data_IF_943379910468
#
_entry.id   IF_943379910468
#
_cell.length_a   1.000
_cell.length_b   1.000
_cell.length_c   1.000
_cell.angle_alpha   90.00
_cell.angle_beta   90.00
_cell.angle_gamma   90.00
#
_symmetry.space_group_name_H-M   'P 1'
#
loop_
_entity.id
_entity.type
_entity.pdbx_description
1 polymer ?
#
# COMPACT_ATOMS: atom_id res chain seq x y z
N UNK A 1 8.21 -21.71 15.64
CA UNK A 1 8.93 -20.12 15.80
C UNK A 1 8.60 -19.46 14.10
N UNK A 2 8.16 -18.53 14.05
CA UNK A 2 7.75 -18.50 12.26
C UNK A 2 8.80 -17.12 12.19
N UNK A 3 9.86 -17.74 10.99
CA UNK A 3 11.02 -16.55 11.39
C UNK A 3 10.61 -15.36 10.55
N UNK A 4 10.64 -14.43 11.13
CA UNK A 4 10.50 -13.16 10.51
C UNK A 4 11.15 -13.10 9.41
N UNK A 5 10.62 -12.59 8.16
CA UNK A 5 11.00 -11.71 6.79
C UNK A 5 11.76 -10.81 6.63
N UNK A 6 12.63 -10.68 5.56
CA UNK A 6 13.46 -9.56 5.44
C UNK A 6 12.92 -8.90 4.34
N UNK A 7 12.39 -7.81 4.35
CA UNK A 7 11.86 -6.87 3.51
C UNK A 7 12.66 -5.31 3.39
N UNK A 8 12.45 -4.81 2.62
CA UNK A 8 12.63 -3.64 1.59
C UNK A 8 11.48 -2.64 2.21
N UNK A 9 12.00 -1.74 3.17
CA UNK A 9 11.12 -0.55 4.11
C UNK A 9 10.87 0.94 3.33
N UNK A 10 10.31 1.97 2.97
CA UNK A 10 10.45 2.92 2.76
C UNK A 10 10.31 3.16 4.07
N UNK A 11 11.50 4.24 4.16
CA UNK A 11 11.83 4.92 5.85
C UNK A 11 10.41 5.89 6.18
N UNK A 12 9.75 4.96 7.54
CA UNK A 12 8.84 6.23 8.11
C UNK A 12 9.21 7.54 8.39
N UNK A 13 8.26 8.28 8.15
CA UNK A 13 8.42 9.93 8.00
C UNK A 13 7.79 10.38 9.86
N UNK A 14 9.14 10.16 11.04
CA UNK A 14 9.04 10.80 12.28
C UNK A 14 8.92 9.66 13.00
N UNK A 15 8.39 10.71 14.32
CA UNK A 15 8.49 9.66 15.73
C UNK A 15 7.25 9.39 15.65
N UNK A 16 6.92 8.25 16.29
CA UNK A 16 5.69 7.31 16.89
C UNK A 16 4.99 8.23 17.41
N UNK A 17 5.36 9.31 17.98
CA UNK A 17 4.25 9.77 18.84
C UNK A 17 3.41 10.46 18.04
N UNK A 18 3.78 10.74 17.05
CA UNK A 18 3.13 12.15 16.04
C UNK A 18 1.33 10.67 15.72
N UNK A 19 1.90 9.44 15.82
CA UNK A 19 0.93 8.42 15.55
C UNK A 19 -0.63 8.48 16.70
N UNK A 20 -0.06 8.86 17.74
CA UNK A 20 -1.20 8.90 18.63
C UNK A 20 -1.96 9.73 18.33
N UNK A 21 -1.38 10.83 18.01
CA UNK A 21 -2.13 12.63 17.75
C UNK A 21 -3.15 12.55 16.34
N UNK A 22 -2.55 11.81 15.51
CA UNK A 22 -3.12 11.86 14.52
C UNK A 22 -4.34 10.69 14.24
N UNK A 23 -4.22 9.79 14.52
CA UNK A 23 -5.00 8.70 15.06
C UNK A 23 -6.15 9.13 15.83
N UNK A 24 -5.97 9.64 16.35
CA UNK A 24 -6.95 10.47 17.72
C UNK A 24 -8.15 9.79 18.48
N UNK A 25 -8.11 10.17 19.28
CA UNK A 25 -9.09 9.32 20.68
C UNK A 25 -8.50 8.18 21.41
N UNK A 26 -9.48 7.39 21.98
CA UNK A 26 -9.15 6.02 23.13
C UNK A 26 -8.49 5.30 22.01
N UNK A 27 -7.41 5.00 21.61
CA UNK A 27 -6.44 3.96 21.47
C UNK A 27 -6.30 2.97 22.11
N UNK A 28 -6.41 1.99 22.03
CA UNK A 28 -6.04 0.23 23.39
C UNK A 28 -4.73 -0.16 22.59
N UNK A 29 -4.78 0.05 21.56
CA UNK A 29 -3.20 -0.51 20.82
C UNK A 29 -2.78 0.38 19.60
N UNK A 30 -1.47 0.21 19.43
CA UNK A 30 -0.81 0.50 18.53
C UNK A 30 -0.20 -0.34 17.63
N UNK A 31 0.24 -0.92 16.22
CA UNK A 31 1.05 -2.04 15.57
C UNK A 31 1.13 -1.07 14.54
N UNK A 32 2.50 -1.70 14.02
CA UNK A 32 3.10 -1.23 12.66
C UNK A 32 3.19 -2.56 12.16
N UNK A 33 2.44 -2.20 10.92
CA UNK A 33 2.42 -3.49 9.58
C UNK A 33 3.07 -2.45 8.59
N UNK A 34 3.48 -3.96 6.98
CA UNK A 34 4.02 -2.96 6.07
C UNK A 34 3.27 -3.97 4.84
N UNK A 35 3.21 -3.13 3.99
CA UNK A 35 2.28 -3.15 2.88
C UNK A 35 2.98 -3.61 1.97
N UNK A 36 3.49 -4.27 1.14
CA UNK A 36 3.83 -4.73 -0.31
C UNK A 36 3.10 -3.74 -1.33
N UNK A 37 4.20 -3.13 -2.32
CA UNK A 37 3.49 -2.31 -3.19
C UNK A 37 5.07 -2.88 -4.58
N UNK A 38 4.65 -2.82 -6.07
CA UNK A 38 5.45 -2.90 -6.79
C UNK A 38 5.40 -1.30 -7.25
N UNK A 39 6.46 -0.92 -8.02
CA UNK A 39 7.03 0.15 -8.40
C UNK A 39 7.36 0.06 -9.65
N UNK A 40 6.89 1.27 -10.49
CA UNK A 40 6.76 1.80 -11.96
C UNK A 40 7.24 3.04 -11.94
N UNK A 41 8.10 3.16 -13.33
CA UNK A 41 7.87 4.06 -14.28
C UNK A 41 6.57 4.07 -14.98
N UNK A 42 5.64 4.97 -15.09
CA UNK A 42 4.78 4.72 -15.93
C UNK A 42 5.08 6.09 -17.05
N UNK A 43 5.04 5.95 -18.15
CA UNK A 43 5.20 6.59 -19.29
C UNK A 43 3.60 6.78 -20.07
N UNK A 44 3.33 8.42 -20.40
CA UNK A 44 2.23 8.46 -21.02
C UNK A 44 2.74 9.18 -22.17
N UNK A 45 2.54 8.77 -23.43
CA UNK A 45 2.75 9.47 -24.44
C UNK A 45 1.69 9.93 -25.55
N UNK A 46 1.41 11.59 -25.47
CA UNK A 46 0.41 12.02 -25.72
C UNK A 46 0.27 13.09 -26.99
N UNK A 47 0.30 12.92 -28.31
CA UNK A 47 0.86 13.79 -29.54
C UNK A 47 2.02 13.83 -29.59
N UNK A 48 2.72 13.13 -29.56
CA UNK A 48 4.52 13.35 -29.64
C UNK A 48 5.37 14.24 -27.61
N UNK A 49 4.45 14.06 -27.12
CA UNK A 49 4.53 15.06 -25.52
C UNK A 49 4.51 13.33 -25.18
N UNK A 50 5.73 13.18 -23.93
CA UNK A 50 6.01 12.27 -23.15
C UNK A 50 5.88 12.86 -21.53
N UNK A 51 5.48 12.02 -20.53
CA UNK A 51 5.30 12.65 -19.28
C UNK A 51 5.44 11.18 -18.75
N UNK A 52 6.47 11.17 -17.44
CA UNK A 52 6.90 9.64 -16.94
C UNK A 52 6.61 10.36 -15.39
N UNK A 53 6.35 9.23 -14.28
CA UNK A 53 5.71 9.22 -13.20
C UNK A 53 6.40 7.99 -12.25
N UNK A 54 7.07 8.01 -11.38
CA UNK A 54 7.03 6.78 -10.77
C UNK A 54 5.67 6.55 -10.05
N UNK A 55 4.62 5.59 -10.20
CA UNK A 55 3.79 4.97 -9.37
C UNK A 55 4.09 3.78 -8.78
N UNK A 56 3.73 3.65 -7.62
CA UNK A 56 3.41 2.25 -6.99
C UNK A 56 1.67 1.85 -6.62
N UNK A 57 1.79 0.38 -7.13
CA UNK A 57 0.77 -0.45 -6.92
C UNK A 57 0.57 -1.47 -5.79
N UNK A 58 -0.26 -1.37 -5.15
CA UNK A 58 -0.48 -2.55 -3.94
C UNK A 58 -0.34 -4.04 -4.53
N UNK A 59 0.86 -4.76 -4.03
CA UNK A 59 1.20 -5.98 -4.46
C UNK A 59 0.24 -7.29 -3.51
N UNK A 60 -0.88 -7.07 -3.23
CA UNK A 60 -1.70 -7.88 -2.25
C UNK A 60 -2.62 -8.07 -3.29
N UNK A 61 -3.54 -7.11 -3.84
CA UNK A 61 -4.84 -7.15 -4.55
C UNK A 61 -4.88 -6.04 -5.97
N UNK A 62 -4.19 -5.13 -6.20
CA UNK A 62 -3.70 -4.04 -6.73
C UNK A 62 -5.41 -2.91 -6.82
N UNK A 63 -6.21 -3.09 -5.58
CA UNK A 63 -7.15 -2.43 -5.44
C UNK A 63 -7.18 -1.25 -5.22
N UNK A 64 -6.02 -1.29 -4.53
CA UNK A 64 -5.68 1.00 -3.72
C UNK A 64 -5.56 1.57 -5.23
N UNK A 65 -5.66 2.94 -4.74
CA UNK A 65 -5.19 3.96 -6.20
C UNK A 65 -3.80 4.27 -6.17
N UNK A 66 -3.48 4.61 -7.57
CA UNK A 66 -2.14 4.35 -7.44
C UNK A 66 -0.98 5.15 -6.71
N UNK A 67 0.14 4.65 -5.81
CA UNK A 67 0.70 5.48 -4.62
C UNK A 67 1.68 6.20 -5.74
N UNK A 68 1.99 7.85 -5.81
CA UNK A 68 3.01 8.75 -6.54
C UNK A 68 3.65 8.72 -5.42
N UNK A 69 5.35 8.78 -5.99
CA UNK A 69 5.96 8.72 -5.45
C UNK A 69 6.80 9.90 -6.57
N UNK A 70 7.45 11.12 -5.87
CA UNK A 70 8.68 12.60 -6.55
C UNK A 70 9.14 11.40 -7.35
N UNK A 71 10.06 10.89 -7.08
CA UNK A 71 11.52 9.82 -7.55
C UNK A 71 11.24 8.20 -7.04
N UNK A 72 12.25 7.44 -7.70
CA UNK A 72 12.40 6.54 -7.32
C UNK A 72 12.71 6.02 -5.83
N UNK A 73 12.37 5.67 -4.93
CA UNK A 73 13.62 5.20 -3.97
C UNK A 73 14.84 4.98 -4.10
N UNK A 74 15.44 5.87 -3.36
CA UNK A 74 16.66 5.69 -3.27
C UNK A 74 17.45 4.89 -2.07
N UNK A 75 18.21 4.35 -2.16
CA UNK A 75 19.12 3.45 -1.58
C UNK A 75 18.81 4.27 0.26
N UNK A 76 19.02 5.35 0.41
CA UNK A 76 19.52 5.97 2.04
C UNK A 76 17.50 6.31 2.27
N UNK A 77 16.51 6.24 1.55
CA UNK A 77 15.35 6.23 1.58
C UNK A 77 14.64 4.92 2.07
N UNK A 78 15.41 3.98 2.03
CA UNK A 78 14.96 2.35 2.26
C UNK A 78 15.57 2.05 3.55
N UNK A 79 15.56 0.79 3.91
CA UNK A 79 15.66 0.26 4.85
C UNK A 79 15.29 -1.39 4.78
N UNK A 80 16.52 -2.12 5.15
CA UNK A 80 16.34 -3.43 5.14
C UNK A 80 15.43 -3.96 6.77
N UNK A 81 14.18 -4.41 6.86
CA UNK A 81 13.93 -4.85 8.47
C UNK A 81 13.29 -6.45 8.19
N UNK A 82 13.92 -7.10 9.16
CA UNK A 82 12.99 -8.53 9.73
C UNK A 82 12.15 -8.37 9.84
N UNK A 83 10.71 -9.03 9.82
CA UNK A 83 9.51 -8.50 10.52
C UNK A 83 8.30 -9.90 10.13
N UNK A 84 7.50 -9.64 11.27
CA UNK A 84 6.21 -10.79 10.86
C UNK A 84 5.26 -10.15 10.51
N UNK A 85 5.18 -8.87 10.38
CA UNK A 85 4.15 -7.63 10.11
C UNK A 85 3.84 -7.30 9.16
N UNK A 86 4.24 -8.28 7.81
CA UNK A 86 4.36 -7.98 6.33
C UNK A 86 3.78 -8.52 5.79
N UNK A 87 2.48 -8.01 5.27
CA UNK A 87 1.60 -8.62 4.32
C UNK A 87 1.75 -9.60 3.06
N UNK A 88 1.28 -10.79 2.52
CA UNK A 88 1.78 -11.32 1.84
C UNK A 88 1.84 -10.77 0.42
N UNK A 89 2.68 -10.97 -0.54
CA UNK A 89 2.58 -10.58 -1.98
C UNK A 89 1.25 -11.76 -2.62
N UNK A 90 0.22 -10.90 -3.53
CA UNK A 90 -0.99 -12.06 -3.84
C UNK A 90 -0.73 -11.47 -5.20
N UNK A 91 -0.03 -10.49 -5.91
CA UNK A 91 -0.19 -10.77 -7.34
C UNK A 91 1.20 -10.51 -8.07
N UNK A 92 1.37 -11.03 -9.21
CA UNK A 92 2.40 -11.18 -10.28
C UNK A 92 2.91 -9.45 -10.59
N UNK A 93 4.13 -9.26 -10.79
CA UNK A 93 4.57 -8.38 -11.36
C UNK A 93 3.92 -7.50 -12.50
N UNK A 94 3.78 -8.35 -13.38
CA UNK A 94 3.48 -8.00 -14.67
C UNK A 94 2.09 -7.89 -14.42
N UNK A 95 1.12 -8.30 -13.90
CA UNK A 95 -0.34 -8.14 -13.63
C UNK A 95 -0.43 -6.88 -13.09
N UNK A 96 0.43 -6.54 -11.87
CA UNK A 96 0.12 -5.65 -11.32
C UNK A 96 0.40 -4.49 -12.46
N UNK A 97 1.23 -4.54 -13.36
CA UNK A 97 1.95 -3.80 -14.57
C UNK A 97 0.53 -3.51 -15.14
N UNK A 98 0.00 -4.29 -15.57
CA UNK A 98 -1.01 -4.23 -16.34
C UNK A 98 -2.59 -3.79 -15.87
N UNK A 99 -2.59 -3.79 -14.54
CA UNK A 99 -3.64 -3.49 -13.54
C UNK A 99 -3.40 -1.93 -13.29
N UNK A 100 -2.17 -1.13 -13.44
CA UNK A 100 -1.92 -0.14 -12.89
C UNK A 100 -2.35 0.69 -14.30
N UNK A 101 -1.87 0.10 -15.53
CA UNK A 101 -2.01 1.22 -16.91
C UNK A 101 -3.43 0.98 -16.87
N UNK A 102 -4.45 0.18 -16.43
CA UNK A 102 -5.82 0.27 -16.63
C UNK A 102 -6.47 1.31 -15.70
N UNK A 103 -5.35 1.94 -14.46
CA UNK A 103 -5.94 2.45 -13.66
C UNK A 103 -5.68 3.83 -14.03
N UNK A 104 -4.33 3.81 -14.77
CA UNK A 104 -3.96 4.80 -14.77
C UNK A 104 -5.21 5.70 -16.14
N UNK A 105 -5.32 4.92 -16.79
CA UNK A 105 -6.34 5.31 -18.05
C UNK A 105 -7.30 5.72 -17.77
N UNK A 106 -7.95 4.98 -16.52
CA UNK A 106 -9.10 5.63 -15.92
C UNK A 106 -9.56 6.77 -15.32
N UNK A 107 -8.15 6.51 -14.65
CA UNK A 107 -7.85 8.35 -14.31
C UNK A 107 -7.79 9.32 -15.22
N UNK A 108 -7.03 9.27 -16.12
CA UNK A 108 -6.90 10.80 -17.36
C UNK A 108 -8.40 10.51 -17.71
N UNK A 109 -9.20 9.05 -18.17
CA UNK A 109 -10.86 9.76 -18.81
C UNK A 109 -11.51 10.54 -17.72
N UNK A 110 -11.41 10.32 -16.57
CA UNK A 110 -11.81 11.16 -15.25
C UNK A 110 -11.96 12.66 -15.36
N UNK A 111 -10.13 12.56 -15.86
CA UNK A 111 -9.71 14.03 -15.89
C UNK A 111 -10.30 14.66 -17.18
N UNK A 112 -11.12 14.39 -17.65
CA UNK A 112 -12.08 14.90 -19.25
C UNK A 112 -10.69 14.95 -20.54
N UNK A 113 -9.63 13.68 -20.55
CA UNK A 113 -9.41 13.94 -21.35
C UNK A 113 -9.79 12.57 -22.75
N UNK A 114 -10.78 12.98 -23.09
CA UNK A 114 -11.44 12.13 -23.95
C UNK A 114 -11.13 11.58 -25.27
N UNK A 115 -10.09 12.42 -26.00
CA UNK A 115 -9.13 11.07 -26.75
C UNK A 115 -8.15 11.17 -26.35
N UNK A 116 -8.30 9.64 -25.97
CA UNK A 116 -7.43 8.57 -25.47
C UNK A 116 -7.05 7.84 -26.69
N UNK A 117 -7.31 7.84 -27.88
CA UNK A 117 -7.20 7.04 -29.26
C UNK A 117 -6.06 7.20 -29.87
N UNK A 118 -5.44 8.60 -29.25
CA UNK A 118 -3.77 8.35 -29.75
C UNK A 118 -2.46 8.41 -28.33
N UNK A 119 -3.49 8.01 -27.73
CA UNK A 119 -2.74 8.09 -25.96
C UNK A 119 -1.91 6.63 -25.91
N UNK A 120 -0.79 6.42 -25.57
CA UNK A 120 0.14 5.51 -25.23
C UNK A 120 0.24 5.51 -23.58
N UNK A 121 0.18 4.13 -23.17
CA UNK A 121 0.27 4.22 -21.68
C UNK A 121 1.29 2.91 -21.06
N UNK A 122 2.56 3.05 -20.50
CA UNK A 122 3.54 1.98 -20.66
C UNK A 122 3.31 1.47 -19.25
N UNK A 123 3.81 0.79 -18.16
CA UNK A 123 4.61 0.84 -17.06
C UNK A 123 6.07 -0.54 -17.15
N UNK A 124 6.51 0.21 -16.84
CA UNK A 124 8.17 -0.29 -16.51
C UNK A 124 8.38 -0.94 -15.47
N UNK A 125 9.15 -2.06 -14.68
CA UNK A 125 8.68 -1.91 -13.46
C UNK A 125 10.46 -1.96 -12.90
N UNK A 126 10.29 -0.76 -11.79
CA UNK A 126 11.95 0.08 -11.52
C UNK A 126 12.40 -1.20 -10.25
N UNK A 127 12.04 -2.01 -9.65
CA UNK A 127 12.45 -2.51 -8.62
C UNK A 127 11.35 -3.51 -8.42
N UNK A 128 12.04 -4.63 -7.49
CA UNK A 128 10.66 -5.65 -6.82
C UNK A 128 10.45 -5.04 -5.78
N UNK A 129 9.76 -5.56 -4.95
CA UNK A 129 8.82 -4.85 -4.03
C UNK A 129 9.20 -4.16 -3.14
N UNK A 130 8.59 -3.33 -2.95
CA UNK A 130 9.14 -2.17 -1.84
C UNK A 130 7.84 -2.26 -0.86
N UNK A 131 8.07 -2.60 0.42
CA UNK A 131 6.99 -2.28 1.74
C UNK A 131 7.05 -0.72 1.86
N UNK A 132 5.72 -0.28 2.26
CA UNK A 132 5.45 1.26 2.71
C UNK A 132 4.28 0.79 3.95
N UNK A 133 5.05 1.42 5.41
CA UNK A 133 4.74 1.14 6.75
C UNK A 133 3.86 1.56 6.76
N UNK A 134 2.58 1.30 7.57
CA UNK A 134 1.60 1.30 7.95
C UNK A 134 1.00 1.73 9.27
N UNK A 135 0.82 2.72 10.66
CA UNK A 135 0.19 2.00 11.60
C UNK A 135 -1.13 2.03 11.95
N UNK A 136 -1.33 1.01 12.78
CA UNK A 136 -2.83 0.19 12.69
C UNK A 136 -3.56 0.84 14.01
N UNK A 137 -3.92 1.44 14.40
CA UNK A 137 -4.68 2.44 15.43
C UNK A 137 -6.08 1.11 16.07
N UNK A 138 -6.11 0.52 16.77
CA UNK A 138 -7.20 -0.29 17.40
C UNK A 138 -7.99 0.62 18.81
N UNK A 139 -8.97 0.68 18.48
CA UNK A 139 -10.17 1.24 19.39
C UNK A 139 -11.45 0.87 19.68
N UNK A 140 -12.04 0.52 20.71
CA UNK A 140 -12.72 0.25 20.83
C UNK A 140 -13.06 -1.52 21.57
N UNK A 141 -14.03 -2.38 21.65
CA UNK A 141 -13.70 -3.87 21.78
C UNK A 141 -15.17 -4.61 21.63
N UNK A 142 -14.36 -6.07 21.66
CA UNK A 142 -15.53 -6.79 20.85
C UNK A 142 -16.12 -6.15 19.68
N UNK A 143 -17.65 -5.89 19.20
CA UNK A 143 -18.43 -5.92 18.34
C UNK A 143 -18.24 -4.50 18.02
N UNK A 144 -17.62 -3.29 18.86
CA UNK A 144 -17.24 -2.09 18.09
C UNK A 144 -15.66 -2.05 17.87
N UNK A 145 -15.28 -3.16 18.15
CA UNK A 145 -13.66 -2.66 17.94
C UNK A 145 -13.66 -1.83 16.69
N UNK A 146 -12.51 -0.94 16.13
CA UNK A 146 -12.49 -0.20 14.93
C UNK A 146 -11.10 0.34 14.89
N UNK A 147 -10.82 -0.12 13.36
CA UNK A 147 -9.13 0.01 12.45
C UNK A 147 -9.68 0.95 12.16
N UNK A 148 -8.05 1.85 12.64
CA UNK A 148 -7.69 3.41 11.99
C UNK A 148 -5.98 2.95 11.25
N UNK A 149 -5.96 3.12 10.28
CA UNK A 149 -5.09 3.14 9.44
C UNK A 149 -4.60 4.47 8.90
N UNK A 150 -3.02 4.45 9.41
CA UNK A 150 -2.24 5.65 8.97
C UNK A 150 -0.88 5.21 8.12
N UNK A 151 -0.80 6.02 6.85
CA UNK A 151 0.36 5.95 6.30
C UNK A 151 1.86 6.47 6.99
N UNK A 152 2.37 5.37 7.09
CA UNK A 152 3.65 6.29 8.13
C UNK A 152 4.77 7.14 6.68
N UNK A 153 4.36 7.46 5.63
CA UNK A 153 5.35 7.67 4.86
C UNK A 153 4.72 8.95 4.41
N UNK A 154 3.46 9.18 4.26
CA UNK A 154 2.58 10.56 3.98
C UNK A 154 2.09 11.09 4.92
N UNK A 155 2.26 10.47 6.16
CA UNK A 155 1.84 10.70 7.59
C UNK A 155 0.33 11.23 7.78
N UNK A 156 -0.75 10.60 6.93
CA UNK A 156 -2.11 10.93 6.62
C UNK A 156 -3.00 9.93 6.99
N UNK A 157 -3.90 9.85 8.05
CA UNK A 157 -5.27 9.10 7.98
C UNK A 157 -5.76 8.32 6.86
N UNK A 158 -5.22 7.08 6.35
CA UNK A 158 -6.02 6.44 4.88
C UNK A 158 -7.59 5.22 5.15
N UNK A 159 -8.44 6.25 3.75
CA UNK A 159 -9.59 5.66 3.91
C UNK A 159 -10.05 3.83 3.94
N UNK A 160 -11.22 3.92 3.84
CA UNK A 160 -11.49 2.29 3.80
C UNK A 160 -11.13 1.38 3.19
N UNK A 161 -10.53 1.75 1.46
CA UNK A 161 -9.71 0.64 0.63
C UNK A 161 -8.15 0.26 1.28
N UNK A 162 -7.54 1.01 2.12
CA UNK A 162 -6.49 0.54 2.51
C UNK A 162 -7.15 -0.17 3.95
N UNK A 163 -7.84 -0.13 4.79
CA UNK A 163 -8.46 -0.51 6.31
C UNK A 163 -8.87 -1.70 5.91
N UNK A 164 -9.70 -2.18 4.83
CA UNK A 164 -10.26 -3.28 4.45
C UNK A 164 -9.32 -4.40 4.01
N UNK A 165 -8.24 -4.20 3.45
CA UNK A 165 -6.92 -4.97 3.33
C UNK A 165 -6.06 -5.01 4.08
N UNK A 166 -6.03 -4.46 5.71
CA UNK A 166 -5.71 -4.50 6.72
C UNK A 166 -6.39 -5.63 7.74
N UNK A 167 -7.64 -5.18 7.99
CA UNK A 167 -9.28 -5.63 8.62
C UNK A 167 -9.15 -7.48 7.80
N UNK A 168 -8.83 -7.79 6.61
CA UNK A 168 -8.93 -9.17 5.93
C UNK A 168 -7.46 -9.38 5.98
N UNK A 169 -6.08 -9.10 5.95
CA UNK A 169 -5.12 -9.58 6.72
C UNK A 169 -5.23 -9.87 7.92
N UNK A 170 -5.43 -9.12 9.03
CA UNK A 170 -5.91 -9.59 10.40
C UNK A 170 -6.76 -10.80 10.97
N UNK A 171 -7.83 -10.88 9.90
CA UNK A 171 -8.87 -12.31 9.96
C UNK A 171 -8.27 -13.22 9.79
N UNK A 172 -7.31 -12.83 8.54
CA UNK A 172 -6.65 -14.33 8.00
C UNK A 172 -5.67 -14.96 9.07
N UNK A 173 -4.88 -13.92 9.94
CA UNK A 173 -4.35 -14.31 11.26
C UNK A 173 -4.90 -14.64 12.15
N UNK A 174 -6.06 -14.55 12.50
CA UNK A 174 -6.97 -15.09 13.45
C UNK A 174 -7.11 -16.88 13.62
N UNK A 175 -6.22 -17.61 14.24
CA UNK A 175 -7.00 -19.31 13.87
C UNK A 175 -8.42 -19.14 14.29
N UNK A 176 -8.93 -19.55 13.54
CA UNK A 176 -10.12 -19.84 13.62
C UNK A 176 -10.31 -21.10 14.70
N UNK A 177 -11.44 -20.48 15.80
CA UNK A 177 -11.85 -21.52 16.96
C UNK A 177 -11.84 -22.41 16.24
N UNK A 178 -11.36 -23.50 17.06
CA UNK A 178 -11.61 -24.77 17.09
C UNK A 178 -13.29 -25.20 17.30
N UNK A 179 -14.19 -26.04 16.36
CA UNK A 179 -15.99 -25.99 16.63
C UNK A 179 -15.70 -26.82 18.19
N UNK A 180 -16.37 -26.21 18.97
CA UNK A 180 -16.70 -26.92 20.07
C UNK A 180 -16.76 -28.51 19.84
N UNK A 181 -16.02 -29.61 20.52
CA UNK A 181 -16.41 -30.88 20.92
C UNK A 181 -17.46 -31.50 20.74
N UNK A 182 -18.24 -32.56 19.79
CA UNK A 182 -19.72 -33.04 20.32
C UNK A 182 -19.70 -33.86 21.29
#
# INVERSE_FOLDING_TARGET
MTQGEAIHLFRPNGPTRFVRDVLSGPLRSVAEAYLPFYLFRVTIVNRGRSESSVLGLDAVRGSLDPYRFEHAPTECETIRLETRNSLPVGLQQGEAAELLVAKVRRLLYGKGFFRLHAMEISAEALADELHIPYWLGFSGSGSRARLKVLDGVRRRPEGGKVRSIFEAWLDAAEPNPEPPPN
#
